data_IF_666901413012
#
_entry.id   IF_666901413012
#
_cell.length_a   1.000
_cell.length_b   1.000
_cell.length_c   1.000
_cell.angle_alpha   90.00
_cell.angle_beta   90.00
_cell.angle_gamma   90.00
#
_symmetry.space_group_name_H-M   'P 1'
#
loop_
_entity.id
_entity.type
_entity.pdbx_description
1 polymer ?
#
# COMPACT_ATOMS: atom_id res chain seq x y z
N UNK A 1 5.55 5.95 -29.37
CA UNK A 1 7.00 5.14 -29.48
C UNK A 1 8.17 5.58 -29.58
N UNK A 2 8.47 6.25 -30.79
CA UNK A 2 9.75 6.54 -31.31
C UNK A 2 10.03 8.19 -30.56
N UNK A 3 9.22 8.65 -29.87
CA UNK A 3 9.38 9.55 -28.51
C UNK A 3 9.57 8.84 -27.27
N UNK A 4 9.63 7.33 -26.67
CA UNK A 4 9.34 6.86 -25.77
C UNK A 4 11.38 6.28 -26.05
N UNK A 5 11.78 5.79 -27.19
CA UNK A 5 13.16 5.80 -27.25
C UNK A 5 14.04 6.87 -27.24
N UNK A 6 13.22 7.81 -27.42
CA UNK A 6 14.43 9.15 -27.73
C UNK A 6 14.29 9.44 -25.83
N UNK A 7 13.46 9.40 -25.35
CA UNK A 7 13.51 9.91 -23.52
C UNK A 7 14.74 9.53 -23.30
N UNK A 8 15.60 10.77 -22.50
CA UNK A 8 16.78 11.11 -22.11
C UNK A 8 17.19 11.88 -20.99
N UNK A 9 18.18 11.51 -20.10
CA UNK A 9 18.21 12.10 -18.58
C UNK A 9 18.17 11.63 -17.58
N UNK A 10 18.66 11.87 -16.38
CA UNK A 10 18.68 11.16 -15.16
C UNK A 10 17.60 11.59 -14.08
N UNK A 11 17.18 10.76 -13.47
CA UNK A 11 15.96 10.43 -12.36
C UNK A 11 16.52 9.52 -11.60
N UNK A 12 15.53 9.79 -10.36
CA UNK A 12 15.66 8.87 -9.36
C UNK A 12 15.21 8.05 -9.58
N UNK A 13 15.18 6.57 -8.99
CA UNK A 13 14.69 4.95 -9.45
C UNK A 13 13.46 5.16 -9.02
N UNK A 14 12.78 6.25 -8.20
CA UNK A 14 11.40 6.09 -8.11
C UNK A 14 10.85 7.20 -8.89
N UNK A 15 11.28 7.92 -9.55
CA UNK A 15 10.85 9.01 -10.12
C UNK A 15 11.07 8.99 -11.44
N UNK A 16 9.66 8.19 -12.27
CA UNK A 16 9.76 8.07 -13.98
C UNK A 16 9.33 9.52 -15.10
N UNK A 17 9.30 10.41 -13.86
CA UNK A 17 8.97 11.72 -14.86
C UNK A 17 10.29 12.51 -14.81
N UNK A 18 10.93 12.71 -15.45
CA UNK A 18 12.28 12.86 -15.84
C UNK A 18 12.36 14.68 -15.12
N UNK A 19 13.27 14.91 -14.10
CA UNK A 19 13.29 16.68 -13.41
C UNK A 19 13.54 17.61 -14.62
N UNK A 20 12.79 18.46 -14.77
CA UNK A 20 12.93 19.61 -16.07
C UNK A 20 12.88 19.27 -17.15
N UNK A 21 12.08 18.38 -17.48
CA UNK A 21 11.47 17.76 -18.43
C UNK A 21 10.03 17.80 -19.29
N UNK A 22 9.39 17.61 -20.70
CA UNK A 22 8.44 17.81 -20.63
C UNK A 22 8.21 16.56 -20.98
N UNK A 23 7.20 16.00 -19.64
CA UNK A 23 6.52 14.86 -19.57
C UNK A 23 5.45 14.37 -20.72
N UNK A 24 5.07 15.41 -21.47
CA UNK A 24 4.11 14.91 -22.70
C UNK A 24 4.07 13.80 -23.02
N UNK A 25 4.83 13.40 -23.80
CA UNK A 25 4.36 11.66 -24.28
C UNK A 25 4.00 10.86 -23.55
N UNK A 26 4.18 10.52 -21.74
CA UNK A 26 3.48 9.56 -20.87
C UNK A 26 2.26 10.53 -20.80
N UNK A 27 2.06 11.83 -20.46
CA UNK A 27 0.99 12.40 -19.86
C UNK A 27 -0.42 12.31 -21.23
N UNK A 28 0.25 12.37 -22.53
CA UNK A 28 -0.38 11.89 -24.00
C UNK A 28 -1.10 10.46 -23.21
N UNK A 29 -0.10 9.54 -23.58
CA UNK A 29 -0.91 8.37 -23.04
C UNK A 29 -1.69 8.77 -22.25
N UNK A 30 -1.50 8.88 -20.99
CA UNK A 30 -2.20 8.74 -19.89
C UNK A 30 -3.69 9.66 -19.88
N UNK A 31 -3.96 10.06 -20.64
CA UNK A 31 -4.86 11.09 -21.09
C UNK A 31 -6.19 10.42 -21.99
N UNK A 32 -5.44 9.53 -22.95
CA UNK A 32 -5.89 8.55 -24.08
C UNK A 32 -6.65 7.29 -22.87
N UNK A 33 -6.31 7.41 -22.04
CA UNK A 33 -7.14 6.37 -20.44
C UNK A 33 -7.18 4.92 -21.20
N UNK A 34 -7.71 3.71 -20.86
CA UNK A 34 -7.60 2.71 -20.57
C UNK A 34 -7.65 2.11 -22.46
N UNK A 35 -8.33 2.98 -23.15
CA UNK A 35 -8.44 2.12 -24.76
C UNK A 35 -6.74 1.87 -25.23
N UNK A 36 -5.91 2.69 -24.65
CA UNK A 36 -4.70 2.81 -25.11
C UNK A 36 -3.72 1.07 -24.51
N UNK A 37 -4.09 0.73 -23.57
CA UNK A 37 -3.90 -0.35 -23.10
C UNK A 37 -3.61 -1.76 -24.35
N UNK A 38 -4.17 -2.09 -25.07
CA UNK A 38 -4.21 -3.41 -26.37
C UNK A 38 -2.72 -3.37 -26.99
N UNK A 39 -2.88 -1.64 -27.55
CA UNK A 39 -1.65 -0.77 -27.94
C UNK A 39 -0.30 -0.79 -27.58
N UNK A 40 -0.20 -0.73 -26.01
CA UNK A 40 0.86 -0.81 -25.52
C UNK A 40 1.47 -2.08 -24.90
N UNK A 41 0.71 -2.94 -24.71
CA UNK A 41 1.18 -4.67 -24.38
C UNK A 41 2.17 -5.38 -25.60
N UNK A 42 2.12 -5.12 -26.73
CA UNK A 42 3.38 -5.69 -27.48
C UNK A 42 4.59 -4.72 -27.36
N UNK A 43 4.73 -3.90 -26.64
CA UNK A 43 6.17 -2.94 -26.01
C UNK A 43 6.80 -3.74 -25.19
N UNK A 44 6.10 -4.22 -24.16
CA UNK A 44 6.51 -4.91 -23.12
C UNK A 44 8.12 -6.00 -23.60
N UNK A 45 8.15 -6.06 -25.06
CA UNK A 45 8.65 -7.16 -25.09
C UNK A 45 9.94 -6.34 -26.15
N UNK A 46 9.59 -4.73 -25.83
CA UNK A 46 10.84 -3.92 -26.42
C UNK A 46 12.01 -4.15 -25.43
N UNK A 47 12.95 -4.44 -25.26
CA UNK A 47 14.00 -4.23 -24.11
C UNK A 47 15.49 -3.62 -24.50
N UNK A 48 15.05 -2.40 -25.88
CA UNK A 48 16.08 -1.71 -26.32
C UNK A 48 16.26 -0.54 -24.71
N UNK A 49 17.28 -0.33 -24.98
CA UNK A 49 17.67 1.34 -24.12
C UNK A 49 17.37 2.40 -24.56
N UNK A 50 16.77 3.43 -23.72
CA UNK A 50 16.54 4.62 -23.80
C UNK A 50 17.87 5.04 -23.43
N UNK A 51 17.89 6.50 -23.95
CA UNK A 51 18.32 7.58 -23.55
C UNK A 51 18.57 7.93 -21.76
N UNK A 52 17.89 7.25 -20.94
CA UNK A 52 17.30 7.56 -19.54
C UNK A 52 18.12 6.82 -19.10
N UNK A 53 18.66 7.67 -17.73
CA UNK A 53 19.22 6.97 -16.93
C UNK A 53 18.92 6.90 -15.37
N UNK A 54 18.49 5.66 -15.22
CA UNK A 54 18.19 5.75 -13.40
C UNK A 54 19.29 5.76 -12.17
N UNK A 55 19.03 6.80 -11.40
CA UNK A 55 20.02 6.39 -10.27
C UNK A 55 19.32 5.74 -8.87
N UNK A 56 20.22 5.12 -8.49
CA UNK A 56 20.32 4.02 -7.22
C UNK A 56 20.62 4.76 -6.01
N UNK A 57 20.36 5.38 -4.96
CA UNK A 57 21.49 6.01 -4.00
C UNK A 57 21.48 5.31 -3.08
N UNK A 58 20.95 4.02 -3.03
CA UNK A 58 21.31 2.65 -2.00
C UNK A 58 22.43 2.32 -2.22
N UNK A 59 23.43 2.51 -2.97
CA UNK A 59 24.73 2.33 -3.02
C UNK A 59 25.35 1.78 -1.38
N UNK A 60 26.45 1.09 -1.07
CA UNK A 60 27.02 0.62 0.11
C UNK A 60 27.46 1.96 -0.03
N UNK A 61 28.17 2.73 1.39
CA UNK A 61 28.99 4.23 1.06
C UNK A 61 30.52 3.84 0.49
N UNK A 62 30.98 2.06 -0.24
CA UNK A 62 32.05 2.25 -0.84
C UNK A 62 31.66 2.16 -2.28
N UNK A 63 30.47 1.74 -2.40
CA UNK A 63 30.19 1.46 -4.22
C UNK A 63 29.65 2.68 -5.13
N UNK A 64 28.77 3.76 -3.97
CA UNK A 64 28.46 4.92 -5.22
C UNK A 64 27.26 4.62 -5.38
N UNK A 65 27.04 5.97 -6.50
CA UNK A 65 25.08 5.50 -6.67
C UNK A 65 25.26 4.75 -7.71
N UNK A 66 24.37 3.96 -7.86
CA UNK A 66 24.05 2.60 -9.17
C UNK A 66 23.59 3.01 -10.17
N UNK A 67 24.00 3.25 -11.84
CA UNK A 67 23.24 3.88 -12.73
C UNK A 67 23.14 2.83 -13.77
N UNK A 68 21.89 2.56 -14.18
CA UNK A 68 21.54 1.96 -14.93
C UNK A 68 20.69 2.60 -16.03
N UNK A 69 20.87 2.12 -16.96
CA UNK A 69 20.15 2.70 -18.18
C UNK A 69 18.82 2.14 -18.22
N UNK A 70 17.52 2.42 -18.54
CA UNK A 70 16.14 2.56 -18.77
C UNK A 70 15.76 1.79 -19.92
N UNK A 71 15.19 0.50 -19.94
CA UNK A 71 15.05 0.14 -21.39
C UNK A 71 13.45 0.34 -21.60
N UNK A 72 12.80 0.01 -22.89
CA UNK A 72 11.85 0.98 -22.93
C UNK A 72 10.34 0.38 -22.29
N UNK A 73 10.69 -1.26 -21.94
CA UNK A 73 9.15 -2.11 -21.42
C UNK A 73 9.12 -1.37 -20.24
N UNK A 74 10.28 -1.20 -19.80
CA UNK A 74 9.95 -0.55 -18.38
C UNK A 74 8.83 1.03 -17.75
N UNK A 75 9.20 1.78 -19.17
CA UNK A 75 8.13 2.70 -19.01
C UNK A 75 6.85 2.56 -19.40
N UNK A 76 6.93 1.52 -20.64
CA UNK A 76 5.34 0.65 -20.64
C UNK A 76 5.00 0.62 -19.69
N UNK A 77 5.78 -0.55 -19.10
CA UNK A 77 4.80 -1.33 -17.58
C UNK A 77 4.43 -0.11 -16.58
N UNK A 78 5.24 0.83 -16.12
CA UNK A 78 4.95 1.89 -15.46
C UNK A 78 3.62 3.03 -16.18
N UNK A 79 3.33 2.96 -17.05
CA UNK A 79 2.40 3.94 -18.00
C UNK A 79 1.40 3.43 -18.02
N UNK A 80 0.89 1.57 -18.50
CA UNK A 80 -0.03 0.77 -18.43
C UNK A 80 -0.43 0.97 -16.87
N UNK A 81 0.56 1.24 -15.52
CA UNK A 81 0.10 0.53 -14.26
C UNK A 81 -0.62 2.03 -14.41
N UNK A 82 -0.08 3.51 -14.39
CA UNK A 82 -0.97 4.65 -14.65
C UNK A 82 -2.11 4.75 -14.79
N UNK A 83 -2.04 4.02 -15.85
CA UNK A 83 -3.14 4.01 -16.79
C UNK A 83 -4.59 3.04 -16.02
N UNK A 84 -4.21 2.02 -15.79
CA UNK A 84 -5.13 1.37 -15.30
C UNK A 84 -5.11 1.47 -13.85
N UNK A 85 -4.52 2.40 -13.09
CA UNK A 85 -4.34 2.56 -11.92
C UNK A 85 -4.78 1.60 -10.79
N UNK A 86 -3.72 0.29 -11.48
CA UNK A 86 -3.31 -1.17 -10.71
C UNK A 86 -1.88 -1.09 -11.00
N UNK A 87 -1.37 -1.91 -9.94
CA UNK A 87 0.05 -2.40 -9.92
C UNK A 87 -0.17 -3.76 -10.43
N UNK A 88 0.36 -3.89 -11.67
CA UNK A 88 0.66 -5.78 -11.63
C UNK A 88 1.83 -6.20 -11.25
N UNK A 89 1.46 -7.28 -10.59
CA UNK A 89 2.36 -7.91 -9.82
C UNK A 89 1.99 -9.47 -10.35
N UNK A 90 3.42 -10.19 -10.64
CA UNK A 90 3.60 -11.48 -10.87
C UNK A 90 4.45 -12.12 -9.42
N UNK A 91 3.66 -13.08 -8.83
CA UNK A 91 4.20 -13.69 -7.67
C UNK A 91 5.31 -14.49 -8.05
N UNK A 92 6.68 -14.36 -7.21
CA UNK A 92 7.38 -15.08 -7.11
C UNK A 92 6.83 -16.58 -6.86
N UNK A 93 8.38 -17.80 -6.70
CA UNK A 93 8.42 -19.09 -6.56
C UNK A 93 7.41 -19.62 -4.99
N UNK A 94 8.21 -18.81 -4.11
CA UNK A 94 8.15 -18.75 -2.40
C UNK A 94 6.88 -17.68 -2.18
N UNK A 95 6.40 -16.98 -2.80
CA UNK A 95 5.31 -15.94 -2.50
C UNK A 95 5.39 -14.37 -2.74
N UNK A 96 5.32 -14.22 -2.14
CA UNK A 96 4.78 -12.12 -2.02
C UNK A 96 6.52 -11.44 -2.25
N UNK A 97 7.38 -11.84 -1.15
CA UNK A 97 8.80 -11.65 -1.20
C UNK A 97 9.45 -11.66 -2.22
N UNK A 98 9.42 -12.49 -3.15
CA UNK A 98 10.45 -12.83 -4.14
C UNK A 98 9.72 -12.78 -5.68
N UNK A 99 8.53 -12.01 -5.65
CA UNK A 99 7.72 -11.26 -7.16
C UNK A 99 8.44 -10.41 -7.67
N UNK A 100 7.29 -9.94 -8.57
CA UNK A 100 7.85 -8.50 -8.56
C UNK A 100 6.97 -7.84 -9.72
N UNK A 101 7.10 -6.10 -9.94
CA UNK A 101 6.13 -5.71 -10.54
C UNK A 101 6.67 -5.05 -11.35
N UNK A 102 5.41 -4.44 -12.54
CA UNK A 102 5.42 -4.32 -13.68
C UNK A 102 6.03 -2.95 -13.62
N UNK A 103 7.26 -2.94 -14.27
CA UNK A 103 8.39 -1.70 -14.48
C UNK A 103 8.69 -0.88 -13.28
N UNK A 104 9.43 -2.17 -12.31
CA UNK A 104 9.89 -1.42 -11.34
C UNK A 104 11.85 -1.60 -12.19
N UNK A 105 12.05 -2.47 -12.37
CA UNK A 105 13.45 -3.09 -13.23
C UNK A 105 13.67 -3.14 -14.71
N UNK A 106 12.62 -3.18 -15.28
CA UNK A 106 12.46 -3.40 -16.81
C UNK A 106 12.60 -4.85 -17.00
N UNK A 107 11.92 -5.46 -17.91
CA UNK A 107 11.60 -7.05 -18.12
C UNK A 107 12.86 -7.71 -18.97
N UNK A 108 13.87 -8.14 -18.91
CA UNK A 108 14.34 -8.82 -19.91
C UNK A 108 14.10 -10.41 -20.36
N UNK A 109 13.64 -11.10 -19.14
CA UNK A 109 12.88 -12.48 -19.67
C UNK A 109 11.90 -12.71 -20.10
N UNK A 110 11.95 -13.55 -21.63
CA UNK A 110 10.93 -13.35 -22.30
C UNK A 110 9.48 -14.09 -21.55
N UNK A 111 9.86 -15.10 -20.76
CA UNK A 111 8.42 -15.81 -20.15
C UNK A 111 7.73 -14.90 -19.17
N UNK A 112 8.65 -14.06 -18.66
CA UNK A 112 8.27 -12.96 -17.73
C UNK A 112 7.58 -11.85 -18.62
N UNK A 113 8.33 -11.79 -19.48
CA UNK A 113 7.14 -10.92 -20.69
C UNK A 113 5.89 -11.04 -20.94
N UNK A 114 5.57 -12.34 -21.26
CA UNK A 114 4.92 -12.83 -21.95
C UNK A 114 3.68 -12.86 -20.86
N UNK A 115 3.96 -13.80 -19.36
CA UNK A 115 3.01 -13.40 -18.54
C UNK A 115 2.62 -12.48 -17.79
N UNK A 116 3.52 -10.93 -18.15
CA UNK A 116 3.05 -9.66 -18.08
C UNK A 116 2.13 -9.28 -19.08
N UNK A 117 2.05 -9.40 -20.28
CA UNK A 117 1.39 -9.42 -21.66
C UNK A 117 -0.32 -9.99 -21.27
N UNK A 118 0.10 -11.22 -20.90
CA UNK A 118 -1.58 -12.03 -20.44
C UNK A 118 -2.19 -11.84 -19.35
N UNK A 119 -1.33 -11.28 -18.39
CA UNK A 119 -2.36 -10.32 -17.10
C UNK A 119 -2.47 -9.51 -17.36
N UNK A 120 -1.85 -8.52 -18.11
CA UNK A 120 -2.34 -6.87 -18.17
C UNK A 120 -3.59 -7.20 -19.45
N UNK A 121 -3.69 -8.43 -20.18
CA UNK A 121 -4.51 -8.51 -21.65
C UNK A 121 -6.14 -8.96 -20.43
N UNK A 122 -5.73 -9.88 -19.70
CA UNK A 122 -6.30 -10.72 -18.95
C UNK A 122 -7.41 -9.35 -18.21
N UNK A 123 -6.48 -8.90 -17.53
CA UNK A 123 -6.93 -8.15 -16.57
C UNK A 123 -8.14 -6.75 -17.34
N UNK A 124 -7.31 -6.00 -18.43
CA UNK A 124 -7.70 -5.27 -19.34
C UNK A 124 -9.39 -5.46 -19.73
N UNK A 125 -9.37 -6.93 -20.29
CA UNK A 125 -10.83 -7.52 -20.61
C UNK A 125 -11.76 -7.67 -19.47
N UNK A 126 -10.95 -8.01 -18.33
CA UNK A 126 -12.25 -7.52 -17.23
C UNK A 126 -12.43 -6.30 -16.86
N UNK A 127 -12.11 -5.15 -17.04
CA UNK A 127 -12.11 -4.41 -16.46
C UNK A 127 -12.45 -3.11 -17.48
N UNK A 128 -12.16 -3.14 -18.59
CA UNK A 128 -12.40 -1.90 -19.76
C UNK A 128 -13.53 -1.31 -19.37
N UNK A 129 -14.54 -1.82 -19.07
CA UNK A 129 -15.88 -1.31 -19.00
C UNK A 129 -16.49 -0.78 -17.87
N UNK A 130 -15.28 -1.23 -16.82
CA UNK A 130 -15.82 -0.52 -15.29
C UNK A 130 -15.25 0.08 -14.78
N UNK A 131 -15.81 1.12 -14.55
CA UNK A 131 -15.71 2.23 -13.69
C UNK A 131 -14.71 2.00 -12.67
N UNK A 132 -13.35 3.76 -12.75
CA UNK A 132 -12.68 4.05 -11.03
C UNK A 132 -13.01 2.62 -10.07
N UNK A 133 -14.70 3.35 -9.81
CA UNK A 133 -15.08 3.12 -8.84
C UNK A 133 -15.13 1.80 -8.26
N UNK A 134 -16.13 0.88 -9.42
CA UNK A 134 -15.81 -0.58 -9.57
C UNK A 134 -14.64 -1.68 -9.76
N UNK A 135 -13.57 -0.59 -10.50
CA UNK A 135 -11.96 -1.20 -10.09
C UNK A 135 -11.89 -1.28 -8.76
N UNK A 136 -11.62 -0.31 -7.57
CA UNK A 136 -11.41 0.32 -6.32
C UNK A 136 -12.32 -0.97 -5.53
N UNK A 137 -13.04 -1.25 -5.57
CA UNK A 137 -14.21 -2.23 -5.30
C UNK A 137 -13.66 -3.85 -5.12
N UNK A 138 -13.47 -4.21 -6.94
CA UNK A 138 -12.74 -5.28 -6.52
C UNK A 138 -11.22 -5.46 -6.29
N UNK A 139 -10.51 -4.36 -6.54
CA UNK A 139 -9.20 -4.34 -5.89
C UNK A 139 -8.97 -4.91 -4.11
N UNK A 140 -10.35 -4.57 -3.30
CA UNK A 140 -10.16 -4.79 -1.95
C UNK A 140 -10.05 -6.73 -2.09
N UNK A 141 -9.96 -7.34 -2.80
CA UNK A 141 -9.91 -8.80 -2.73
C UNK A 141 -8.37 -9.42 -3.82
N UNK A 142 -8.18 -7.96 -4.07
CA UNK A 142 -6.89 -8.19 -4.77
C UNK A 142 -5.89 -8.92 -4.39
N UNK A 143 -4.69 -9.94 -5.16
CA UNK A 143 -4.41 -11.10 -4.38
C UNK A 143 -2.89 -9.84 -4.26
N UNK A 144 -2.67 -9.12 -4.68
CA UNK A 144 -1.41 -8.51 -4.15
C UNK A 144 -1.86 -7.15 -3.31
N UNK A 145 -0.92 -7.54 -2.31
CA UNK A 145 -2.13 -6.17 -1.19
C UNK A 145 -1.11 -4.90 -1.59
N UNK A 146 -0.50 -4.18 -2.05
CA UNK A 146 -0.54 -2.83 -2.79
C UNK A 146 -1.94 -2.10 -3.50
N UNK A 147 -2.31 -2.76 -3.70
CA UNK A 147 -3.87 -3.05 -4.48
C UNK A 147 -4.82 -2.61 -3.77
N UNK A 148 -4.34 -3.51 -2.43
CA UNK A 148 -5.76 -3.33 -1.60
C UNK A 148 -5.63 -2.14 -0.86
N UNK A 149 -4.14 -1.86 -0.17
CA UNK A 149 -3.84 -0.66 0.22
C UNK A 149 -4.13 0.83 -0.57
N UNK A 150 -4.24 0.63 -1.67
CA UNK A 150 -4.26 1.65 -2.85
C UNK A 150 -6.49 1.69 -2.62
N UNK A 151 -6.83 0.55 -2.88
CA UNK A 151 -7.93 0.79 -2.58
C UNK A 151 -8.90 1.82 -0.83
N UNK A 152 -8.58 0.83 0.31
CA UNK A 152 -9.08 1.24 1.65
C UNK A 152 -8.58 2.70 1.18
N UNK A 153 -7.19 3.45 0.79
CA UNK A 153 -7.09 4.86 0.87
C UNK A 153 -8.40 5.83 0.00
N UNK A 154 -8.51 5.03 -1.35
CA UNK A 154 -9.30 6.04 -2.29
C UNK A 154 -10.92 5.80 -1.74
N UNK A 155 -10.56 4.35 -1.41
CA UNK A 155 -12.63 4.57 -0.67
C UNK A 155 -12.83 5.46 0.32
N UNK A 156 -11.63 5.75 1.79
CA UNK A 156 -12.10 6.26 2.47
C UNK A 156 -12.20 7.75 2.00
N UNK A 157 -10.97 8.44 1.22
CA UNK A 157 -11.05 9.99 0.68
C UNK A 157 -12.21 10.05 -0.10
N UNK A 158 -12.83 9.24 -0.72
CA UNK A 158 -14.15 9.35 -1.01
C UNK A 158 -15.17 10.09 -0.32
N UNK A 159 -15.17 9.41 1.19
CA UNK A 159 -15.96 9.71 1.92
C UNK A 159 -17.57 9.46 1.41
N UNK A 160 -17.86 8.34 0.98
CA UNK A 160 -18.87 8.26 0.72
C UNK A 160 -19.32 6.77 1.28
N UNK A 161 -20.78 6.99 2.14
CA UNK A 161 -21.32 6.01 2.83
C UNK A 161 -21.67 4.80 2.31
N UNK A 162 -21.47 4.48 1.03
CA UNK A 162 -21.63 3.47 0.21
C UNK A 162 -20.46 2.21 0.33
N UNK A 163 -19.13 3.16 0.47
CA UNK A 163 -17.77 2.19 0.47
C UNK A 163 -17.89 1.91 2.42
N UNK A 164 -18.86 1.86 3.15
CA UNK A 164 -18.48 1.52 4.79
C UNK A 164 -18.81 0.32 4.79
N UNK A 165 -19.94 -0.30 3.98
CA UNK A 165 -20.10 -1.92 4.21
C UNK A 165 -18.83 -3.03 3.80
N UNK A 166 -18.39 -2.49 2.29
CA UNK A 166 -17.30 -3.23 1.96
C UNK A 166 -15.70 -3.27 2.52
N UNK A 167 -15.84 -1.80 3.25
CA UNK A 167 -14.67 -2.05 4.37
C UNK A 167 -14.96 -3.24 5.69
N UNK A 168 -15.91 -2.92 5.94
CA UNK A 168 -16.16 -3.58 7.03
C UNK A 168 -15.93 -5.16 6.71
N UNK A 169 -16.47 -5.55 5.70
CA UNK A 169 -16.76 -7.17 5.33
C UNK A 169 -15.31 -7.45 5.38
N UNK A 170 -13.92 -6.32 4.61
CA UNK A 170 -13.00 -6.80 4.91
C UNK A 170 -12.48 -6.48 5.90
N UNK A 171 -12.56 -6.36 6.98
CA UNK A 171 -11.74 -6.27 8.30
C UNK A 171 -12.51 -7.57 8.99
N UNK A 172 -13.73 -8.21 8.55
CA UNK A 172 -14.30 -9.49 9.17
C UNK A 172 -13.35 -10.71 8.35
N UNK A 173 -13.36 -10.34 7.40
CA UNK A 173 -12.49 -11.76 5.81
C UNK A 173 -10.93 -11.60 7.15
N UNK A 174 -10.36 -10.41 7.50
CA UNK A 174 -9.14 -9.98 7.98
C UNK A 174 -9.12 -10.88 9.27
N UNK A 175 -10.05 -11.08 9.69
CA UNK A 175 -9.96 -11.47 11.20
C UNK A 175 -10.32 -13.02 11.56
N UNK A 176 -10.97 -14.00 9.86
CA UNK A 176 -11.10 -15.31 10.18
C UNK A 176 -9.77 -15.59 9.30
N UNK A 177 -8.71 -14.80 8.42
CA UNK A 177 -7.54 -15.26 7.90
C UNK A 177 -6.64 -15.69 9.02
N UNK A 178 -5.80 -16.99 8.31
CA UNK A 178 -4.40 -17.04 9.60
C UNK A 178 -3.36 -15.58 9.39
N UNK A 179 -2.41 -16.09 10.21
CA UNK A 179 -1.67 -14.84 10.46
C UNK A 179 -0.87 -14.53 9.36
N UNK A 180 -1.11 -13.55 8.51
CA UNK A 180 -0.18 -13.03 7.53
C UNK A 180 0.51 -11.71 7.84
N UNK A 181 1.72 -11.51 7.66
CA UNK A 181 2.56 -10.50 7.95
C UNK A 181 1.96 -9.06 7.43
N UNK A 182 1.30 -8.68 6.68
CA UNK A 182 0.45 -7.68 6.83
C UNK A 182 -1.23 -7.25 7.05
N UNK A 183 -1.97 -8.26 7.78
CA UNK A 183 -3.16 -8.46 7.90
C UNK A 183 -3.26 -7.27 9.11
N UNK A 184 -2.63 -7.36 9.76
CA UNK A 184 -2.79 -5.87 11.06
C UNK A 184 -2.67 -4.42 10.48
N UNK A 185 -1.53 -4.27 9.48
CA UNK A 185 -1.49 -3.46 8.34
C UNK A 185 -2.65 -2.90 8.03
N UNK A 186 -3.96 -4.19 7.25
CA UNK A 186 -4.34 -4.16 5.96
C UNK A 186 -5.62 -3.30 7.28
N UNK A 187 -6.12 -4.01 8.54
CA UNK A 187 -6.83 -3.87 9.49
C UNK A 187 -7.02 -2.35 10.02
N UNK A 188 -5.29 -1.76 9.89
CA UNK A 188 -5.69 -0.09 10.22
C UNK A 188 -5.88 0.70 9.32
N UNK A 189 -5.68 0.63 8.14
CA UNK A 189 -5.74 1.33 7.09
C UNK A 189 -7.36 1.31 6.30
N UNK A 190 -8.19 0.31 6.52
CA UNK A 190 -9.34 -0.14 6.53
C UNK A 190 -10.27 0.44 7.72
N UNK A 191 -9.94 0.88 8.57
CA UNK A 191 -10.20 1.29 10.18
C UNK A 191 -10.39 2.84 9.65
N UNK A 192 -9.06 3.66 9.17
CA UNK A 192 -8.91 4.49 8.60
C UNK A 192 -9.88 5.05 7.94
N UNK A 193 -9.80 4.43 6.59
CA UNK A 193 -11.02 4.91 5.57
C UNK A 193 -12.83 4.62 6.27
N UNK A 194 -12.69 3.69 7.48
CA UNK A 194 -14.04 4.07 7.71
C UNK A 194 -14.33 5.04 8.50
N UNK A 195 -13.09 5.59 9.18
CA UNK A 195 -12.74 6.78 10.08
C UNK A 195 -12.94 8.42 8.98
N UNK A 196 -13.11 8.20 8.18
CA UNK A 196 -12.49 9.40 6.84
C UNK A 196 -13.69 9.43 6.35
N UNK A 197 -14.65 8.44 6.31
CA UNK A 197 -16.03 8.05 6.27
C UNK A 197 -16.97 8.50 6.90
N UNK A 198 -16.67 8.45 8.35
CA UNK A 198 -17.11 9.01 9.47
C UNK A 198 -18.39 8.84 9.95
N UNK A 199 -18.77 7.47 9.53
CA UNK A 199 -20.45 6.74 9.67
C UNK A 199 -20.35 6.20 10.93
N UNK A 200 -20.91 6.24 12.26
CA UNK A 200 -20.76 6.09 13.51
C UNK A 200 -21.23 4.42 13.68
N UNK A 201 -21.98 4.08 13.03
CA UNK A 201 -22.46 2.58 12.49
C UNK A 201 -21.45 1.61 12.55
N UNK A 202 -19.94 2.05 11.49
CA UNK A 202 -19.31 1.46 12.23
C UNK A 202 -18.16 1.23 13.56
N UNK A 203 -18.59 1.82 14.31
CA UNK A 203 -17.82 2.60 15.65
C UNK A 203 -18.15 0.81 16.20
N UNK A 204 -18.48 -0.53 15.78
CA UNK A 204 -18.48 -1.76 16.34
C UNK A 204 -17.73 -2.74 15.70
N UNK A 205 -17.58 -2.33 14.34
CA UNK A 205 -15.82 -3.46 14.13
C UNK A 205 -14.61 -2.66 14.21
N UNK A 206 -14.85 -1.36 14.08
CA UNK A 206 -13.69 -0.80 15.32
C UNK A 206 -13.40 -0.60 16.32
N UNK A 207 -14.35 -0.96 16.92
CA UNK A 207 -14.37 -1.64 18.42
C UNK A 207 -13.40 -3.09 18.40
N UNK A 208 -13.57 -3.71 17.45
CA UNK A 208 -13.12 -5.21 17.85
C UNK A 208 -11.90 -4.92 17.19
N UNK A 209 -11.05 -3.54 16.09
CA UNK A 209 -10.31 -3.83 16.00
C UNK A 209 -9.07 -2.91 17.08
N UNK A 210 -10.03 -1.95 17.86
CA UNK A 210 -9.31 -1.67 19.15
C UNK A 210 -8.70 -2.87 19.96
N UNK A 211 -9.99 -3.86 20.51
CA UNK A 211 -9.71 -4.65 21.11
C UNK A 211 -8.31 -5.76 20.87
N UNK A 212 -8.39 -5.94 19.42
CA UNK A 212 -7.48 -6.83 18.55
C UNK A 212 -6.04 -5.98 19.15
N UNK A 213 -5.84 -5.01 18.70
CA UNK A 213 -4.69 -4.12 18.98
C UNK A 213 -4.26 -4.09 20.95
N UNK A 214 -5.31 -3.53 21.02
CA UNK A 214 -5.09 -3.86 22.55
C UNK A 214 -4.49 -5.52 23.31
N UNK A 215 -5.01 -6.03 23.08
CA UNK A 215 -4.27 -7.54 23.03
C UNK A 215 -3.43 -7.87 22.51
N UNK A 216 -3.01 -7.78 21.70
CA UNK A 216 -1.38 -7.34 20.95
C UNK A 216 -0.65 -6.80 22.04
N UNK A 217 -0.76 -5.28 22.86
CA UNK A 217 0.32 -4.96 23.54
C UNK A 217 0.30 -5.67 24.98
N UNK A 218 -1.00 -6.47 25.29
CA UNK A 218 -1.12 -7.43 26.23
C UNK A 218 -0.19 -8.58 26.02
N UNK A 219 -0.21 -9.31 24.74
CA UNK A 219 0.74 -10.58 24.57
C UNK A 219 2.14 -10.12 25.24
N UNK A 220 2.63 -8.83 24.37
CA UNK A 220 4.20 -8.50 24.07
C UNK A 220 4.30 -8.06 25.65
N UNK A 221 3.56 -7.45 26.68
CA UNK A 221 4.20 -7.49 27.74
C UNK A 221 4.29 -8.11 29.01
N UNK A 222 3.37 -9.02 28.70
CA UNK A 222 3.13 -10.19 29.06
C UNK A 222 4.00 -11.60 28.87
N UNK A 223 4.60 -11.25 27.39
CA UNK A 223 5.45 -12.11 26.87
C UNK A 223 6.74 -12.43 28.18
N UNK A 224 7.22 -12.07 29.23
CA UNK A 224 8.17 -12.62 30.33
C UNK A 224 7.85 -13.66 30.72
N UNK A 225 6.62 -13.42 30.88
CA UNK A 225 5.80 -14.69 31.84
C UNK A 225 6.41 -16.57 30.86
N UNK A 226 6.19 -16.54 29.21
CA UNK A 226 6.24 -17.31 28.40
C UNK A 226 6.84 -17.25 27.84
N UNK A 227 8.17 -17.10 27.85
CA UNK A 227 9.07 -16.80 26.78
C UNK A 227 9.01 -16.17 25.55
N UNK A 228 8.09 -15.30 25.44
CA UNK A 228 8.04 -14.82 24.37
C UNK A 228 8.62 -13.20 23.90
N UNK A 229 9.28 -13.35 22.64
CA UNK A 229 9.77 -11.77 22.57
C UNK A 229 9.11 -11.22 22.85
N UNK A 230 9.73 -9.48 23.06
CA UNK A 230 9.29 -8.36 22.83
C UNK A 230 8.73 -7.80 21.58
N UNK A 231 7.57 -7.04 21.44
CA UNK A 231 6.78 -6.91 20.35
C UNK A 231 7.49 -5.73 19.58
N UNK A 232 7.29 -5.53 18.54
CA UNK A 232 8.07 -4.47 17.13
C UNK A 232 7.62 -3.01 17.78
N UNK A 233 8.56 -2.21 17.92
CA UNK A 233 7.93 -0.24 18.16
C UNK A 233 6.55 -0.20 17.50
N UNK A 234 6.23 -0.55 16.03
CA UNK A 234 5.25 -0.26 15.23
C UNK A 234 4.07 -0.17 15.66
N UNK A 235 3.67 -1.51 16.62
CA UNK A 235 2.78 -1.62 17.55
C UNK A 235 2.35 -0.66 18.31
N UNK A 236 3.06 0.50 18.67
CA UNK A 236 2.20 1.73 19.57
C UNK A 236 1.52 3.10 18.48
N UNK A 237 1.97 2.84 17.25
CA UNK A 237 1.52 3.53 16.61
C UNK A 237 0.22 3.23 15.98
N UNK A 238 0.25 2.30 15.70
CA UNK A 238 -0.90 1.22 15.03
C UNK A 238 -2.05 1.15 16.08
N UNK A 239 -1.50 1.02 17.40
CA UNK A 239 -2.68 1.04 18.27
C UNK A 239 -3.42 2.46 18.67
N UNK A 240 -2.53 3.68 17.96
CA UNK A 240 -3.10 4.66 18.43
C UNK A 240 -3.37 5.01 17.18
N UNK A 241 -3.25 4.88 15.92
CA UNK A 241 -4.36 4.75 14.33
C UNK A 241 -5.69 4.38 15.05
N UNK A 242 -5.59 2.85 15.68
CA UNK A 242 -6.68 2.37 15.23
C UNK A 242 -7.74 3.20 16.29
N UNK A 243 -7.59 3.55 17.63
CA UNK A 243 -8.13 4.15 18.90
C UNK A 243 -8.65 5.92 17.96
N UNK A 244 -7.80 6.48 17.17
CA UNK A 244 -7.79 7.85 16.85
C UNK A 244 -9.42 7.81 15.82
N UNK A 245 -9.62 6.03 14.74
CA UNK A 245 -10.40 6.10 14.36
C UNK A 245 -11.98 5.96 15.03
N UNK A 246 -11.67 5.35 15.82
CA UNK A 246 -12.97 4.92 17.07
C UNK A 246 -13.11 6.75 17.41
N UNK A 247 -12.26 7.19 17.95
CA UNK A 247 -12.16 8.57 18.52
C UNK A 247 -13.51 9.11 17.22
N UNK A 248 -12.76 8.98 16.14
CA UNK A 248 -13.41 10.07 14.95
C UNK A 248 -14.88 9.44 14.84
N UNK A 249 -15.04 8.44 14.97
CA UNK A 249 -16.79 8.38 15.16
C UNK A 249 -17.25 8.51 16.25
N UNK A 250 -17.04 9.04 17.15
CA UNK A 250 -17.49 9.75 18.55
C UNK A 250 -17.60 9.27 19.48
N UNK A 251 -16.42 8.06 19.67
CA UNK A 251 -15.97 7.79 20.91
C UNK A 251 -14.79 7.66 21.35
N UNK A 252 -14.32 9.27 21.74
CA UNK A 252 -13.14 10.10 21.99
C UNK A 252 -13.19 9.04 23.79
N UNK A 253 -13.74 9.33 24.36
CA UNK A 253 -13.67 9.43 26.00
C UNK A 253 -13.68 7.78 25.90
N UNK A 254 -14.42 6.64 25.51
CA UNK A 254 -14.09 5.72 25.43
C UNK A 254 -12.76 5.27 25.24
N UNK A 255 -12.31 5.68 23.94
CA UNK A 255 -10.67 5.66 23.44
C UNK A 255 -10.30 6.06 24.39
N UNK A 256 -9.71 7.21 25.03
CA UNK A 256 -8.68 7.59 26.10
C UNK A 256 -8.93 6.92 27.25
N UNK A 257 -10.24 6.11 27.52
CA UNK A 257 -10.34 5.09 29.06
C UNK A 257 -9.52 4.29 28.96
N UNK A 258 -9.36 3.54 27.73
CA UNK A 258 -9.02 2.44 27.34
C UNK A 258 -7.34 2.47 26.81
N UNK A 259 -6.85 3.36 26.46
CA UNK A 259 -5.60 4.38 26.29
C UNK A 259 -4.71 4.51 27.41
N UNK A 260 -5.42 4.62 28.41
CA UNK A 260 -4.83 4.89 30.10
C UNK A 260 -4.92 3.93 30.91
N UNK A 261 -5.78 2.96 30.26
CA UNK A 261 -5.78 1.45 31.12
C UNK A 261 -4.74 0.89 30.55
N UNK A 262 -4.57 0.75 29.63
CA UNK A 262 -2.54 0.30 28.90
C UNK A 262 -2.13 0.98 29.27
N UNK A 263 -1.97 2.62 29.44
CA UNK A 263 -0.74 3.40 29.93
C UNK A 263 -0.37 2.89 31.83
N UNK A 264 -1.33 2.89 32.10
CA UNK A 264 -1.73 2.32 34.17
C UNK A 264 -0.90 1.12 34.00
N UNK A 265 -1.19 0.08 32.78
CA UNK A 265 -0.65 -1.68 32.98
C UNK A 265 0.57 -2.13 32.75
N UNK A 266 0.76 -1.17 31.48
CA UNK A 266 2.10 -1.62 30.88
C UNK A 266 3.18 -0.68 30.27
N UNK A 267 2.98 0.19 30.68
CA UNK A 267 3.52 1.48 30.47
C UNK A 267 5.26 0.92 31.43
N UNK A 268 5.16 0.90 32.16
CA UNK A 268 6.36 0.80 33.54
C UNK A 268 7.21 -1.01 32.36
N UNK A 269 6.46 -1.23 31.61
CA UNK A 269 7.15 -2.83 31.55
C UNK A 269 7.55 -2.68 29.83
N UNK A 270 7.22 -1.31 29.62
CA UNK A 270 7.76 -1.04 28.10
C UNK A 270 9.50 -0.38 28.35
N UNK A 271 9.99 -0.49 27.21
CA UNK A 271 11.38 -0.28 26.89
C UNK A 271 11.45 1.88 26.99
N UNK A 272 12.28 2.32 27.42
CA UNK A 272 12.45 3.65 27.53
C UNK A 272 12.31 4.50 25.79
N UNK A 273 12.29 4.14 25.07
CA UNK A 273 12.04 4.56 23.31
C UNK A 273 10.52 4.52 23.67
N UNK A 274 10.01 3.00 23.52
CA UNK A 274 8.84 2.75 23.43
C UNK A 274 7.36 3.90 24.38
N UNK A 275 8.31 3.68 25.58
CA UNK A 275 6.94 4.51 26.57
C UNK A 275 7.63 6.11 26.20
N UNK A 276 8.58 6.87 25.95
CA UNK A 276 8.10 8.01 25.62
C UNK A 276 7.48 8.00 23.88
N UNK A 277 7.41 7.05 23.05
CA UNK A 277 6.26 7.27 21.84
C UNK A 277 5.29 7.08 22.52
N UNK A 278 4.71 6.30 22.90
CA UNK A 278 3.12 6.11 24.34
C UNK A 278 2.84 7.30 24.92
N UNK A 279 3.60 8.02 25.07
CA UNK A 279 2.87 9.27 26.07
C UNK A 279 3.04 10.61 25.23
N UNK A 280 4.03 10.74 23.90
CA UNK A 280 4.09 11.33 23.09
C UNK A 280 2.50 11.46 22.52
N UNK A 281 2.00 10.31 22.03
CA UNK A 281 0.88 9.55 21.33
C UNK A 281 -0.54 9.72 21.96
N UNK A 282 0.12 9.39 23.82
CA UNK A 282 -1.39 10.01 24.52
C UNK A 282 -1.40 11.75 24.61
N UNK A 283 -0.39 12.18 24.81
CA UNK A 283 -0.44 13.69 25.01
C UNK A 283 -1.03 14.39 23.51
N UNK A 284 -1.32 13.91 22.29
CA UNK A 284 -1.97 13.83 20.96
C UNK A 284 -3.59 13.23 21.59
N UNK A 285 -3.24 12.22 21.76
CA UNK A 285 -4.72 11.62 21.83
C UNK A 285 -5.70 12.35 22.96
N UNK A 286 -5.34 13.05 23.69
CA UNK A 286 -6.12 13.94 24.62
C UNK A 286 -7.00 15.14 23.23
N UNK A 287 -5.98 15.59 22.46
CA UNK A 287 -6.31 16.75 21.91
C UNK A 287 -7.54 15.97 20.57
N UNK A 288 -7.75 15.00 20.29
CA UNK A 288 -8.43 14.54 19.21
C UNK A 288 -9.97 14.80 19.28
#
# INVERSE_FOLDING_TARGET
>A
MKKIRELSGKSEWRFFELPGRDAEPILKLEKMGMVIIPFLLPYLSDTSQTGAVRVHHSGHRDTGPYRRAVIVNEYIGYIINRIANHEFYLPGKTGEDDGISLGDYGLVDMDRIRSFQTLVANWYQKNKNKSLEERNLDDLQDAFHTNRFAAYYWLGESKLEKYRLPLENKIKELFKGDSDTLKDSEMVDCVEALAKIGNPKSAKIVRKVTSHFSYRIYMTYRSQEEGNSPGYSDQINDLFRVYRALAKLGHKKEALVRLNELKKKYLEEMDGDTQKEFLENLKKAEKW
#
